data_IF_695471251537
#
_entry.id   IF_695471251537
#
_cell.length_a   1.000
_cell.length_b   1.000
_cell.length_c   1.000
_cell.angle_alpha   90.00
_cell.angle_beta   90.00
_cell.angle_gamma   90.00
#
_symmetry.space_group_name_H-M   'P 1'
#
loop_
_entity.id
_entity.type
_entity.pdbx_description
1 polymer ?
#
# COMPACT_ATOMS: atom_id res chain seq x y z
N UNK A 1 -28.06 -10.99 -17.44
CA UNK A 1 -27.30 -9.86 -16.70
C UNK A 1 -27.62 -10.86 -15.38
N UNK A 2 -25.89 -11.89 -14.70
CA UNK A 2 -26.21 -12.71 -13.65
C UNK A 2 -26.21 -11.48 -12.38
N UNK A 3 -26.57 -11.26 -11.72
CA UNK A 3 -26.88 -10.45 -10.44
C UNK A 3 -26.45 -11.29 -9.58
N UNK A 4 -24.66 -11.38 -8.94
CA UNK A 4 -23.93 -12.04 -8.00
C UNK A 4 -24.64 -11.34 -6.72
N UNK A 5 -24.92 -12.19 -6.16
CA UNK A 5 -26.16 -11.92 -5.07
C UNK A 5 -25.34 -12.56 -3.66
N UNK A 6 -24.66 -11.31 -2.75
CA UNK A 6 -24.12 -11.82 -1.51
C UNK A 6 -24.68 -13.15 -0.96
N UNK A 7 -24.54 -14.37 -0.88
CA UNK A 7 -25.18 -15.49 0.02
C UNK A 7 -25.03 -15.38 1.39
N UNK A 8 -23.70 -15.01 1.98
CA UNK A 8 -23.30 -14.82 3.24
C UNK A 8 -22.20 -14.38 3.37
N UNK A 9 -21.75 -13.31 4.90
CA UNK A 9 -20.49 -13.29 4.99
C UNK A 9 -20.37 -13.18 6.51
N UNK A 10 -18.93 -12.68 6.56
CA UNK A 10 -18.39 -13.14 8.01
C UNK A 10 -16.89 -12.93 8.70
N UNK A 11 -16.58 -12.70 9.94
CA UNK A 11 -15.28 -13.05 10.19
C UNK A 11 -14.95 -14.19 10.76
N UNK A 12 -13.00 -14.25 10.01
CA UNK A 12 -13.16 -15.27 10.59
C UNK A 12 -12.53 -15.60 11.95
N UNK A 13 -12.22 -16.33 12.91
CA UNK A 13 -11.74 -16.73 14.16
C UNK A 13 -10.28 -16.06 14.13
N UNK A 14 -9.28 -16.26 15.41
CA UNK A 14 -8.34 -16.29 15.75
C UNK A 14 -7.46 -16.83 14.84
N UNK A 15 -7.86 -18.61 14.59
CA UNK A 15 -7.31 -19.40 14.13
C UNK A 15 -7.84 -19.49 12.13
N UNK A 16 -8.30 -18.60 11.88
CA UNK A 16 -8.70 -18.16 10.34
C UNK A 16 -9.67 -18.61 9.83
N UNK A 17 -10.40 -19.18 10.86
CA UNK A 17 -11.73 -20.43 10.78
C UNK A 17 -12.75 -19.33 10.10
N UNK A 18 -14.05 -20.36 9.27
CA UNK A 18 -15.07 -19.42 9.26
C UNK A 18 -16.11 -20.15 8.57
N UNK A 19 -17.16 -20.74 9.12
CA UNK A 19 -18.28 -21.05 9.16
C UNK A 19 -19.67 -20.68 8.22
N UNK A 20 -20.02 -21.05 7.34
CA UNK A 20 -20.91 -21.17 6.62
C UNK A 20 -21.96 -22.30 6.23
N UNK A 21 -23.38 -21.78 6.75
CA UNK A 21 -24.44 -23.55 6.08
C UNK A 21 -25.00 -22.85 4.77
N UNK A 22 -24.18 -23.37 3.73
CA UNK A 22 -24.66 -23.11 2.04
C UNK A 22 -25.45 -24.36 2.11
N UNK A 23 -26.50 -24.47 1.19
CA UNK A 23 -26.82 -24.98 0.05
C UNK A 23 -25.87 -25.94 -0.91
N UNK A 24 -26.32 -27.21 -1.72
CA UNK A 24 -25.43 -27.65 -2.15
C UNK A 24 -25.63 -26.65 -4.00
N UNK A 25 -24.35 -26.45 -4.10
CA UNK A 25 -23.85 -25.56 -5.21
C UNK A 25 -22.70 -25.26 -5.69
N UNK A 26 -22.35 -24.11 -6.22
CA UNK A 26 -20.91 -23.43 -6.51
C UNK A 26 -21.13 -21.80 -6.19
N UNK A 27 -20.33 -21.44 -5.61
CA UNK A 27 -19.41 -20.36 -4.56
C UNK A 27 -18.83 -19.63 -4.96
N UNK A 28 -19.18 -18.15 -5.46
CA UNK A 28 -17.62 -17.01 -5.10
C UNK A 28 -17.48 -16.76 -3.74
N UNK A 29 -16.12 -17.36 -3.43
CA UNK A 29 -15.82 -16.81 -2.05
C UNK A 29 -14.78 -15.36 -2.41
N UNK A 30 -14.57 -14.24 -1.73
CA UNK A 30 -13.99 -13.25 -1.92
C UNK A 30 -13.25 -13.52 -0.15
N UNK A 31 -12.37 -12.91 0.15
CA UNK A 31 -11.55 -12.70 1.22
C UNK A 31 -11.09 -11.57 1.24
N UNK A 32 -11.05 -10.69 2.25
CA UNK A 32 -9.94 -9.32 2.67
C UNK A 32 -9.90 -9.54 4.01
N UNK A 33 -8.27 -9.33 4.32
CA UNK A 33 -7.72 -9.14 5.76
C UNK A 33 -6.61 -7.55 5.38
N UNK A 34 -6.48 -6.52 6.39
CA UNK A 34 -5.31 -5.82 6.36
C UNK A 34 -4.11 -6.36 6.07
N UNK A 35 -3.24 -5.28 5.37
CA UNK A 35 -1.71 -5.94 5.25
C UNK A 35 -2.04 -7.46 4.69
N UNK A 36 -3.19 -8.05 4.01
CA UNK A 36 -2.92 -9.32 2.66
C UNK A 36 -3.45 -9.00 1.77
N UNK A 37 -3.44 -9.60 0.90
CA UNK A 37 -3.51 -9.74 -1.00
C UNK A 37 -3.93 -11.16 -0.52
N UNK A 38 -5.18 -11.60 -1.70
CA UNK A 38 -6.15 -12.62 -2.17
C UNK A 38 -6.28 -12.20 -3.56
N UNK A 39 -6.43 -13.52 -3.87
CA UNK A 39 -6.99 -13.63 -5.28
C UNK A 39 -8.29 -12.99 -4.96
N UNK A 40 -8.62 -12.06 -6.21
CA UNK A 40 -10.30 -11.70 -6.76
C UNK A 40 -11.83 -12.60 -6.25
N UNK A 41 -11.19 -13.62 -6.51
CA UNK A 41 -12.21 -14.71 -5.85
C UNK A 41 -11.21 -15.97 -5.86
N UNK A 42 -12.03 -17.04 -5.14
CA UNK A 42 -11.67 -18.52 -5.28
C UNK A 42 -13.27 -19.16 -5.59
N UNK A 43 -13.58 -20.36 -5.64
CA UNK A 43 -14.39 -20.93 -5.91
C UNK A 43 -14.89 -22.29 -5.15
N UNK A 44 -16.16 -22.21 -4.10
CA UNK A 44 -16.12 -23.35 -3.33
C UNK A 44 -16.78 -23.84 -4.09
N UNK A 45 -17.20 -25.19 -4.14
CA UNK A 45 -18.47 -26.12 -4.69
C UNK A 45 -18.30 -26.99 -3.24
N UNK A 46 -19.93 -26.67 -2.89
CA UNK A 46 -20.33 -27.68 -1.72
C UNK A 46 -21.14 -28.67 -2.36
N UNK A 47 -20.88 -29.91 -1.94
CA UNK A 47 -21.11 -30.98 -2.05
C UNK A 47 -21.96 -32.11 -0.50
N UNK A 48 -22.00 -30.84 0.58
CA UNK A 48 -21.60 -31.66 1.42
C UNK A 48 -21.21 -30.85 2.90
N UNK A 49 -21.06 -31.84 4.31
CA UNK A 49 -20.25 -30.93 5.32
C UNK A 49 -18.87 -31.21 4.30
N UNK A 50 -18.11 -30.02 4.65
CA UNK A 50 -16.59 -30.08 3.80
C UNK A 50 -15.71 -28.59 4.40
N UNK A 51 -14.79 -28.83 4.32
CA UNK A 51 -13.85 -27.55 4.50
C UNK A 51 -12.73 -27.06 3.49
N UNK A 52 -12.35 -25.87 2.67
CA UNK A 52 -11.78 -25.24 1.65
C UNK A 52 -11.12 -24.90 2.42
N UNK A 53 -9.53 -24.10 1.81
CA UNK A 53 -8.81 -23.37 2.23
C UNK A 53 -8.85 -22.23 1.09
N UNK A 54 -8.71 -21.08 1.68
CA UNK A 54 -8.22 -19.96 0.93
C UNK A 54 -7.32 -19.75 1.21
N UNK A 55 -5.88 -19.12 0.39
CA UNK A 55 -4.43 -19.24 0.59
C UNK A 55 -4.55 -17.03 -0.13
N UNK A 56 -3.62 -16.37 1.17
CA UNK A 56 -3.56 -14.75 0.87
C UNK A 56 -2.04 -14.97 1.14
N UNK A 57 -1.72 -14.14 0.67
CA UNK A 57 -0.22 -13.49 0.88
C UNK A 57 -0.12 -12.82 1.70
N UNK A 58 1.05 -11.34 2.47
CA UNK A 58 1.27 -10.63 2.99
C UNK A 58 1.52 -9.54 2.03
N UNK A 59 0.78 -8.17 2.36
CA UNK A 59 1.35 -7.48 1.23
C UNK A 59 2.92 -7.34 1.88
N UNK A 60 3.71 -7.17 0.18
CA UNK A 60 5.05 -6.97 0.19
C UNK A 60 5.19 -5.83 -0.86
N UNK A 61 5.45 -4.36 0.32
CA UNK A 61 5.84 -3.53 -1.15
C UNK A 61 7.04 -3.54 -1.82
N UNK A 62 8.05 -4.63 -1.47
CA UNK A 62 8.77 -4.80 -2.04
C UNK A 62 10.44 -4.25 -1.29
N UNK A 63 11.52 -4.60 -1.70
CA UNK A 63 12.68 -3.90 -0.86
C UNK A 63 13.11 -2.77 -1.32
N UNK A 64 14.18 -1.78 -0.87
CA UNK A 64 14.21 -0.75 -1.73
C UNK A 64 15.38 -0.45 -2.54
N UNK A 65 15.82 0.28 -3.23
CA UNK A 65 16.89 -0.30 -4.58
C UNK A 65 18.70 -0.43 -3.97
N UNK A 66 18.50 0.55 -2.56
CA UNK A 66 19.83 -0.05 -1.86
C UNK A 66 19.23 0.01 -0.36
N UNK A 67 20.09 -0.51 0.10
CA UNK A 67 20.08 -1.33 1.63
C UNK A 67 19.93 -0.50 2.79
N UNK A 68 20.40 1.10 2.44
CA UNK A 68 20.55 1.99 3.49
C UNK A 68 19.55 3.22 3.11
N UNK A 69 18.44 2.59 2.03
CA UNK A 69 17.09 3.39 1.89
C UNK A 69 15.85 2.99 2.58
N UNK A 70 14.80 3.53 2.86
CA UNK A 70 13.38 2.91 3.22
C UNK A 70 12.60 3.14 2.37
N UNK A 71 12.04 2.34 1.47
CA UNK A 71 10.14 2.19 0.91
C UNK A 71 9.52 2.65 1.12
N UNK A 72 9.28 4.16 1.16
CA UNK A 72 8.21 4.58 1.36
C UNK A 72 6.63 4.46 0.16
N UNK A 73 5.58 4.10 1.46
CA UNK A 73 5.16 3.79 -0.24
C UNK A 73 3.31 3.91 0.82
N UNK A 74 2.13 4.34 -0.31
CA UNK A 74 0.96 5.09 -0.34
C UNK A 74 -0.19 4.22 -1.41
N UNK A 75 -1.14 4.77 -1.05
CA UNK A 75 -2.31 4.58 -1.84
C UNK A 75 -2.84 5.78 -2.40
N UNK A 76 -3.36 6.37 -2.97
CA UNK A 76 -4.38 7.00 -3.65
C UNK A 76 -5.50 6.70 -3.98
N UNK A 77 -6.56 7.26 -3.50
CA UNK A 77 -8.34 7.10 -3.40
C UNK A 77 -8.69 8.36 -3.74
N UNK A 78 -9.74 8.17 -4.55
CA UNK A 78 -10.86 9.40 -5.15
C UNK A 78 -11.76 9.42 -3.72
N UNK A 79 -12.65 10.65 -3.96
CA UNK A 79 -14.05 10.72 -2.89
C UNK A 79 -14.84 9.49 -2.69
N UNK A 80 -15.20 8.48 -3.85
CA UNK A 80 -15.24 7.22 -3.92
C UNK A 80 -15.06 5.77 -3.91
N UNK A 81 -13.81 6.45 -2.90
CA UNK A 81 -12.97 5.12 -3.02
C UNK A 81 -12.20 4.77 -4.06
N UNK A 82 -12.33 4.88 -5.89
CA UNK A 82 -11.47 4.40 -6.69
C UNK A 82 -10.43 4.69 -6.63
N UNK A 83 -9.52 3.76 -7.40
CA UNK A 83 -7.73 3.80 -7.39
C UNK A 83 -7.77 5.12 -8.20
N UNK A 84 -6.76 6.02 -7.76
CA UNK A 84 -6.50 7.34 -8.50
C UNK A 84 -4.56 7.18 -9.27
N UNK A 85 -4.87 6.12 -10.45
CA UNK A 85 -3.67 6.04 -11.73
C UNK A 85 -3.22 7.50 -12.06
N UNK A 86 -1.81 7.57 -12.43
CA UNK A 86 -1.16 8.44 -12.60
C UNK A 86 -1.26 9.81 -12.21
N UNK A 87 -1.13 10.08 -10.99
CA UNK A 87 -1.26 11.12 -9.65
C UNK A 87 0.22 11.23 -10.16
N UNK A 88 0.92 12.61 -10.08
CA UNK A 88 2.82 12.58 -9.62
C UNK A 88 2.79 12.37 -8.20
N UNK A 89 3.39 11.53 -7.51
CA UNK A 89 4.23 11.88 -5.81
C UNK A 89 5.71 12.32 -5.89
N UNK A 90 6.03 13.29 -5.34
CA UNK A 90 7.12 13.92 -5.35
C UNK A 90 7.27 14.20 -4.10
N UNK A 91 8.75 13.49 -3.56
CA UNK A 91 9.17 13.74 -2.25
C UNK A 91 10.42 15.01 -2.39
N UNK A 92 10.51 15.72 -1.53
CA UNK A 92 11.59 16.86 -1.71
C UNK A 92 12.22 17.16 -0.37
N UNK A 93 13.48 17.11 0.01
CA UNK A 93 14.22 17.93 1.14
C UNK A 93 14.13 19.32 1.24
N UNK A 94 13.00 19.90 1.48
CA UNK A 94 13.26 21.51 1.39
C UNK A 94 13.95 22.73 1.81
N UNK A 95 15.53 22.39 2.51
CA UNK A 95 16.20 23.44 3.19
C UNK A 95 17.03 22.55 3.15
N UNK A 96 18.50 22.99 2.57
CA UNK A 96 19.85 23.47 2.52
C UNK A 96 20.54 21.93 1.93
N UNK A 97 22.17 22.08 2.17
CA UNK A 97 22.49 20.12 1.75
C UNK A 97 22.56 19.32 2.19
N UNK A 98 21.41 18.36 2.54
CA UNK A 98 21.21 17.61 2.91
C UNK A 98 22.60 16.79 3.34
N UNK A 99 22.93 16.15 3.86
CA UNK A 99 24.45 14.78 4.19
C UNK A 99 24.33 13.73 4.41
N UNK A 100 24.28 12.42 3.78
CA UNK A 100 24.14 11.12 4.59
C UNK A 100 25.28 10.92 4.50
N UNK A 101 25.72 10.65 5.95
CA UNK A 101 27.13 10.61 6.34
C UNK A 101 28.06 11.80 6.21
N UNK A 102 29.24 11.48 5.14
CA UNK A 102 30.37 12.42 4.52
C UNK A 102 29.82 12.73 3.10
N UNK A 103 28.37 11.94 2.46
CA UNK A 103 28.02 12.31 1.46
C UNK A 103 27.08 13.49 1.25
N UNK A 104 26.71 14.39 -0.33
CA UNK A 104 25.78 15.19 -0.12
C UNK A 104 24.44 14.49 -1.10
N UNK A 105 23.69 14.57 -0.76
CA UNK A 105 22.28 14.42 -0.84
C UNK A 105 21.77 15.04 -2.32
N UNK A 106 22.20 14.36 -3.38
CA UNK A 106 21.71 14.88 -4.78
C UNK A 106 21.19 13.31 -5.67
N UNK A 107 20.30 13.41 -6.21
CA UNK A 107 19.10 14.43 -6.60
C UNK A 107 18.35 14.86 -4.98
N UNK A 108 18.06 16.26 -4.33
CA UNK A 108 17.69 16.47 -3.17
C UNK A 108 15.93 16.47 -3.67
N UNK A 109 15.45 16.05 -4.91
CA UNK A 109 14.23 15.40 -5.01
C UNK A 109 14.10 14.17 -5.76
N UNK A 110 13.07 13.39 -5.18
CA UNK A 110 12.65 12.46 -5.98
C UNK A 110 11.00 12.12 -6.60
N UNK A 111 10.55 11.57 -7.37
CA UNK A 111 9.28 11.38 -8.33
C UNK A 111 9.17 10.13 -8.58
N UNK A 112 7.64 9.87 -8.41
CA UNK A 112 6.90 8.72 -8.98
C UNK A 112 5.85 9.06 -9.65
N UNK A 113 5.07 7.86 -10.26
CA UNK A 113 3.55 7.77 -10.57
C UNK A 113 2.74 6.73 -9.85
N UNK A 114 1.50 6.96 -9.59
CA UNK A 114 0.73 6.01 -9.10
C UNK A 114 0.21 5.13 -10.36
N UNK A 115 0.16 3.51 -9.70
CA UNK A 115 -0.24 2.99 -10.95
C UNK A 115 -1.70 2.19 -10.85
N UNK A 116 -2.22 1.27 -11.77
CA UNK A 116 -3.39 1.30 -11.74
C UNK A 116 -4.76 1.23 -10.62
N UNK A 117 -3.91 0.84 -9.22
CA UNK A 117 -4.35 0.40 -8.17
C UNK A 117 -4.24 1.47 -7.29
N UNK A 118 -3.40 2.92 -7.67
CA UNK A 118 -3.42 3.99 -7.19
C UNK A 118 -2.23 4.21 -6.21
N UNK A 119 -1.08 3.08 -6.64
CA UNK A 119 0.01 2.46 -5.51
C UNK A 119 0.92 3.70 -6.06
N UNK A 120 1.88 3.75 -4.91
CA UNK A 120 3.26 4.35 -5.41
C UNK A 120 4.02 3.80 -4.25
N UNK A 121 5.14 4.11 -4.53
CA UNK A 121 6.22 4.02 -3.50
C UNK A 121 7.70 4.97 -3.99
N UNK A 122 8.60 5.34 -3.42
CA UNK A 122 9.78 6.01 -3.40
C UNK A 122 10.62 5.69 -2.53
N UNK A 123 11.46 5.01 -3.13
CA UNK A 123 12.80 4.93 -1.93
C UNK A 123 13.77 6.39 -1.29
N UNK A 124 13.43 6.37 -0.52
CA UNK A 124 14.07 7.33 0.63
C UNK A 124 15.29 6.95 1.92
N UNK A 125 16.60 7.99 1.72
CA UNK A 125 17.16 8.22 3.02
C UNK A 125 16.36 8.18 4.16
N UNK A 126 16.38 7.36 5.32
CA UNK A 126 15.61 7.78 6.58
C UNK A 126 15.83 9.22 7.05
N UNK A 127 15.03 9.84 7.70
CA UNK A 127 15.25 11.16 8.08
C UNK A 127 16.32 10.95 9.39
N UNK A 128 16.72 10.44 10.00
CA UNK A 128 17.64 10.08 11.18
C UNK A 128 19.29 10.27 10.36
N UNK A 129 18.93 9.33 8.99
CA UNK A 129 20.37 9.42 8.93
C UNK A 129 20.74 10.90 7.78
N UNK A 130 19.75 11.57 7.72
CA UNK A 130 20.15 13.07 7.21
C UNK A 130 21.00 14.16 8.31
N UNK A 131 21.88 14.80 7.56
CA UNK A 131 22.07 16.22 8.38
C UNK A 131 22.13 17.20 7.86
N UNK A 132 21.78 18.40 8.51
CA UNK A 132 21.29 18.54 9.53
C UNK A 132 20.12 17.89 9.99
N UNK A 133 20.34 17.05 11.46
CA UNK A 133 19.01 16.15 12.25
C UNK A 133 17.71 16.75 12.00
N UNK A 134 17.06 16.16 12.00
CA UNK A 134 15.63 16.40 12.27
C UNK A 134 15.19 16.56 10.43
N UNK A 135 15.58 16.55 9.34
CA UNK A 135 14.98 16.34 7.86
C UNK A 135 13.84 16.21 7.95
N UNK A 136 13.02 16.82 7.55
CA UNK A 136 11.75 16.01 6.63
C UNK A 136 11.06 16.38 5.38
N UNK A 137 10.86 15.35 4.61
CA UNK A 137 10.66 14.92 3.34
C UNK A 137 9.42 15.76 3.41
N UNK A 138 9.44 17.07 2.62
CA UNK A 138 7.62 17.27 2.14
C UNK A 138 7.64 16.42 0.54
N UNK A 139 6.37 15.62 0.90
CA UNK A 139 5.52 14.73 0.06
C UNK A 139 4.54 15.55 -0.85
N UNK A 140 4.55 15.66 -1.59
CA UNK A 140 3.68 16.26 -2.64
C UNK A 140 2.91 15.28 -3.70
N UNK A 141 1.93 15.30 -3.67
CA UNK A 141 0.73 14.53 -4.71
C UNK A 141 -0.14 15.77 -5.65
N UNK A 142 0.66 15.54 -7.00
CA UNK A 142 -0.37 16.56 -7.83
C UNK A 142 -1.07 15.28 -8.67
N UNK A 143 -2.45 16.03 -9.86
CA UNK A 143 -2.62 15.33 -10.64
C UNK A 143 -3.25 16.51 -11.36
N UNK A 144 -3.77 16.01 -12.98
CA UNK A 144 -3.82 17.12 -14.02
C UNK A 144 -4.82 18.66 -13.61
N UNK A 145 -5.65 18.56 -12.11
CA UNK A 145 -5.95 19.25 -12.10
C UNK A 145 -5.12 20.18 -10.81
N UNK A 146 -4.18 19.74 -10.25
CA UNK A 146 -3.23 20.57 -9.64
C UNK A 146 -2.92 19.79 -8.80
N UNK A 147 -1.90 21.11 -7.82
CA UNK A 147 -1.23 19.77 -6.45
C UNK A 147 -2.97 19.48 -5.28
N UNK A 148 -2.89 18.56 -5.05
CA UNK A 148 -3.89 17.87 -4.33
C UNK A 148 -3.67 17.67 -2.48
N UNK A 149 -2.11 17.72 -2.76
CA UNK A 149 -1.81 17.13 -1.35
C UNK A 149 0.03 17.62 -0.81
N UNK A 150 0.08 18.44 0.00
CA UNK A 150 1.37 18.83 0.50
C UNK A 150 1.51 17.92 2.01
N UNK A 151 2.77 17.58 2.68
CA UNK A 151 2.85 17.49 4.06
C UNK A 151 4.39 16.72 3.85
N UNK A 152 4.69 17.63 5.13
CA UNK A 152 6.02 17.33 5.64
C UNK A 152 6.32 15.93 6.43
N UNK A 153 6.72 14.84 6.32
CA UNK A 153 7.17 13.62 7.04
C UNK A 153 8.43 13.25 7.41
N UNK A 154 8.32 12.37 8.64
CA UNK A 154 9.64 11.81 9.14
C UNK A 154 9.58 10.42 8.41
N UNK A 155 10.72 10.01 7.35
CA UNK A 155 10.92 8.58 6.82
C UNK A 155 11.87 8.21 8.16
N UNK A 156 11.18 6.99 8.70
CA UNK A 156 11.85 5.90 9.47
C UNK A 156 13.02 5.49 9.13
N UNK A 157 13.67 5.05 10.27
CA UNK A 157 14.86 3.60 9.68
C UNK A 157 14.49 2.60 9.80
N UNK A 158 13.74 2.17 8.70
CA UNK A 158 13.18 0.27 8.15
C UNK A 158 13.45 0.29 6.71
N UNK A 159 13.23 -1.10 5.87
CA UNK A 159 13.32 -0.93 5.08
C UNK A 159 12.37 -0.90 4.34
N UNK A 160 10.99 -0.94 4.45
CA UNK A 160 9.27 -0.20 4.48
C UNK A 160 8.91 0.21 5.36
N UNK A 161 7.91 1.60 5.23
CA UNK A 161 6.87 2.45 5.69
C UNK A 161 6.04 2.60 4.81
N UNK A 162 4.65 2.42 5.89
CA UNK A 162 3.54 3.18 5.12
C UNK A 162 3.18 4.13 5.53
N UNK A 163 2.65 5.16 4.19
CA UNK A 163 3.03 6.60 4.41
C UNK A 163 1.39 6.41 5.26
N UNK A 164 1.31 6.79 6.21
CA UNK A 164 -0.53 7.58 6.85
C UNK A 164 -0.57 8.82 6.82
N UNK A 165 -1.54 9.62 6.10
CA UNK A 165 -2.09 11.06 5.60
C UNK A 165 -2.60 11.05 7.41
#
# INVERSE_FOLDING_TARGET
MDQTVLIATGRSNNDGELLFNLDIGSYLLIANASGYVFNAFDTIVVTGAGEDLLFGYTFDPGQPSQPNLCRAYAYIYDINGNPEPHATITASLPGGVARSGELIVSPFKVSTVSDSLGYFYLDLIPSDSLSPSGQLYEITIAKKDGIVMRQRITIPQTTSWQISW
#
